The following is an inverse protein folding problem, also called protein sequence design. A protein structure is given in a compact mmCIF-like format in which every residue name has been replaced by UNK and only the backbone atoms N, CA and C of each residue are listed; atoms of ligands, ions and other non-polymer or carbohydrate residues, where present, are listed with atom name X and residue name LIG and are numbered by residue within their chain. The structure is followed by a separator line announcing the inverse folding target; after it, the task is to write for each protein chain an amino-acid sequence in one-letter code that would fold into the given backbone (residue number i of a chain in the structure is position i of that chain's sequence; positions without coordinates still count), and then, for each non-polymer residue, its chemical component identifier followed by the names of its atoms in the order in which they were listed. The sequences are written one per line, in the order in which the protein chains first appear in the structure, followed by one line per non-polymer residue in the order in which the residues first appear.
data_IF_412895480149
#
_entry.id   IF_412895480149
#
_cell.length_a   1.000
_cell.length_b   1.000
_cell.length_c   1.000
_cell.angle_alpha   90.00
_cell.angle_beta   90.00
_cell.angle_gamma   90.00
#
_symmetry.space_group_name_H-M   'P 1'
#
loop_
_entity.id
_entity.type
_entity.pdbx_description
1 polymer ?
#
# COMPACT_ATOMS: atom_id res chain seq x y z
N UNK A 1 13.06 30.96 4.06
CA UNK A 1 12.28 31.39 3.46
C UNK A 1 12.56 30.59 2.21
N UNK A 2 11.76 30.04 1.22
CA UNK A 2 11.62 29.37 0.39
C UNK A 2 11.19 30.52 -0.70
N UNK A 3 11.52 31.00 -2.03
CA UNK A 3 11.37 31.71 -2.69
C UNK A 3 10.35 31.29 -3.66
N UNK A 4 9.95 29.97 -3.79
CA UNK A 4 8.48 29.05 -4.36
C UNK A 4 8.18 28.32 -3.39
N UNK A 5 6.85 28.07 -3.46
CA UNK A 5 6.01 27.18 -2.67
C UNK A 5 6.27 25.98 -3.15
N UNK A 6 7.39 24.77 -2.81
CA UNK A 6 6.75 23.44 -2.39
C UNK A 6 6.06 22.95 -3.36
N UNK A 7 6.49 22.22 -4.21
CA UNK A 7 5.02 20.71 -4.91
C UNK A 7 5.13 19.66 -4.49
N UNK A 8 4.17 19.58 -3.58
CA UNK A 8 4.03 18.21 -2.75
C UNK A 8 3.06 17.25 -3.38
N UNK A 9 4.19 16.24 -3.87
CA UNK A 9 3.85 15.13 -4.72
C UNK A 9 3.69 14.09 -3.85
N UNK A 10 2.13 13.00 -3.83
CA UNK A 10 2.19 12.18 -3.30
C UNK A 10 2.05 10.49 -3.14
N UNK A 11 3.20 10.03 -3.06
CA UNK A 11 2.52 8.26 -3.37
C UNK A 11 1.76 7.74 -2.54
N UNK A 12 0.71 7.74 -3.25
CA UNK A 12 -0.80 7.73 -2.02
C UNK A 12 -1.38 5.38 -3.05
N UNK A 13 -0.40 4.95 -3.43
CA UNK A 13 -0.29 3.72 -3.87
C UNK A 13 -1.29 2.71 -3.25
N UNK A 14 -1.17 2.57 -1.51
CA UNK A 14 -1.89 1.95 -0.72
C UNK A 14 -3.09 2.66 0.03
N UNK A 15 -3.08 3.93 -0.12
CA UNK A 15 -3.76 4.10 0.74
C UNK A 15 -5.53 4.79 -0.32
N UNK A 16 -5.67 3.99 -1.21
CA UNK A 16 -6.81 4.29 -1.81
C UNK A 16 -8.39 3.66 -0.48
N UNK A 17 -9.45 4.44 -0.26
CA UNK A 17 -10.00 4.19 0.81
C UNK A 17 -9.78 4.96 2.16
N UNK A 18 -8.15 5.04 2.58
CA UNK A 18 -8.28 5.98 3.68
C UNK A 18 -8.06 7.44 3.54
N UNK A 19 -8.70 7.95 4.92
CA UNK A 19 -9.03 9.30 5.09
C UNK A 19 -8.51 9.35 6.38
N UNK A 20 -7.95 11.03 6.30
CA UNK A 20 -7.30 11.90 7.55
C UNK A 20 -8.61 12.41 7.92
N UNK A 21 -8.99 13.19 9.10
CA UNK A 21 -10.42 14.24 9.29
C UNK A 21 -10.95 13.99 8.26
N UNK A 22 -11.44 13.12 7.88
CA UNK A 22 -12.62 12.86 6.96
C UNK A 22 -12.24 13.46 5.97
N UNK A 23 -11.13 13.37 5.38
CA UNK A 23 -10.64 14.08 3.93
C UNK A 23 -9.75 12.64 3.03
N UNK A 24 -10.12 12.31 2.12
CA UNK A 24 -9.41 11.54 1.36
C UNK A 24 -7.63 12.09 1.44
N UNK A 25 -6.93 10.55 1.08
CA UNK A 25 -5.49 10.91 0.91
C UNK A 25 -5.03 11.86 0.09
N UNK A 26 -5.28 11.76 -0.97
CA UNK A 26 -4.76 12.85 -1.86
C UNK A 26 -5.23 14.64 -1.94
N UNK A 27 -6.35 15.16 -1.04
CA UNK A 27 -6.81 15.97 -0.66
C UNK A 27 -5.48 16.91 0.06
N UNK A 28 -4.20 15.79 0.45
CA UNK A 28 -2.69 16.39 1.23
C UNK A 28 -1.70 16.88 0.67
N UNK A 29 -1.68 16.70 -1.01
CA UNK A 29 -0.98 17.39 -1.50
C UNK A 29 -1.44 17.92 -3.12
N UNK A 30 -0.46 18.77 -3.35
CA UNK A 30 -0.88 19.07 -5.08
C UNK A 30 -1.24 18.22 -5.86
N UNK A 31 -0.69 17.30 -6.19
CA UNK A 31 -0.54 15.90 -6.80
C UNK A 31 -0.42 14.55 -6.21
N UNK A 32 -1.53 13.61 -6.54
CA UNK A 32 -1.27 12.42 -5.92
C UNK A 32 -1.50 11.02 -6.87
N UNK A 33 -0.45 10.09 -6.59
CA UNK A 33 -0.40 8.81 -7.60
C UNK A 33 -1.29 7.48 -6.73
N UNK A 34 -2.04 6.85 -7.59
CA UNK A 34 -2.57 5.99 -6.60
C UNK A 34 -1.89 4.38 -7.85
N UNK A 35 -1.97 3.33 -7.55
CA UNK A 35 -1.61 1.98 -8.04
C UNK A 35 -2.97 1.19 -8.50
N UNK A 36 -3.08 0.78 -9.19
CA UNK A 36 -4.40 -0.25 -9.98
C UNK A 36 -3.85 -1.89 -9.43
N UNK A 37 -2.53 -1.64 -9.67
CA UNK A 37 -1.74 -3.41 -9.47
C UNK A 37 -3.18 -4.25 -9.05
N UNK A 38 -2.63 -5.53 -9.57
CA UNK A 38 -3.75 -6.70 -9.39
C UNK A 38 -4.19 -6.38 -7.68
N UNK A 39 -2.91 -6.87 -6.86
CA UNK A 39 -3.06 -6.57 -5.32
C UNK A 39 -3.45 -5.59 -4.51
N UNK A 40 -4.04 -4.29 -4.99
CA UNK A 40 -4.53 -3.23 -4.35
C UNK A 40 -5.66 -3.29 -3.99
N UNK A 41 -6.18 -2.73 -3.21
CA UNK A 41 -7.64 -2.84 -2.73
C UNK A 41 -8.77 -1.82 -3.74
N UNK A 42 -8.33 -1.39 -4.60
CA UNK A 42 -9.09 -0.80 -6.45
C UNK A 42 -7.61 -1.64 -7.18
N UNK A 43 -8.06 -2.46 -7.86
CA UNK A 43 -7.52 -3.07 -8.56
C UNK A 43 -7.89 -3.36 -10.38
N UNK A 44 -7.15 -2.91 -11.24
CA UNK A 44 -7.08 -3.24 -12.65
C UNK A 44 -6.94 -4.85 -12.58
N UNK A 45 -7.37 -5.78 -13.99
CA UNK A 45 -6.86 -7.28 -14.41
C UNK A 45 -5.40 -6.78 -14.75
N UNK A 46 -4.83 -5.99 -14.49
CA UNK A 46 -3.11 -5.79 -14.46
C UNK A 46 -2.60 -5.11 -14.00
N UNK A 47 -1.32 -4.41 -15.02
CA UNK A 47 -0.69 -2.95 -14.27
C UNK A 47 -1.79 -1.77 -14.60
N UNK A 48 -1.73 -0.68 -13.94
CA UNK A 48 -2.46 0.44 -13.87
C UNK A 48 -2.45 1.32 -13.10
N UNK A 49 -2.31 2.49 -13.09
CA UNK A 49 -2.41 4.03 -12.33
C UNK A 49 -3.35 4.68 -12.48
N UNK A 50 -3.33 5.85 -11.49
CA UNK A 50 -3.69 6.76 -11.60
C UNK A 50 -3.36 8.18 -10.92
N UNK A 51 -3.42 9.44 -12.17
CA UNK A 51 -2.97 10.87 -11.54
C UNK A 51 -4.30 11.26 -11.13
N UNK A 52 -4.02 12.34 -9.77
CA UNK A 52 -4.93 12.97 -9.48
C UNK A 52 -4.81 14.16 -8.91
N UNK A 53 -5.07 14.82 -9.19
CA UNK A 53 -4.53 16.93 -9.06
C UNK A 53 -6.19 17.60 -9.06
N UNK A 54 -6.18 18.48 -8.13
CA UNK A 54 -6.98 19.66 -8.42
C UNK A 54 -6.23 20.87 -9.54
N UNK A 55 -5.01 20.92 -9.94
CA UNK A 55 -4.80 21.83 -10.96
C UNK A 55 -5.00 21.34 -12.23
N UNK A 56 -5.43 22.31 -12.89
CA UNK A 56 -5.81 21.97 -14.54
C UNK A 56 -4.94 21.51 -15.25
N UNK A 57 -3.79 22.17 -15.43
CA UNK A 57 -2.66 22.30 -16.23
C UNK A 57 -2.07 20.71 -16.22
N UNK A 58 -2.02 20.43 -15.17
CA UNK A 58 -0.92 19.26 -15.10
C UNK A 58 -1.71 17.58 -15.88
N UNK A 59 -2.81 17.88 -15.77
CA UNK A 59 -3.95 16.52 -16.24
C UNK A 59 -3.36 16.86 -18.16
N UNK A 60 -3.46 18.13 -18.58
CA UNK A 60 -3.18 18.38 -20.02
C UNK A 60 -2.00 17.34 -20.57
N UNK A 61 -0.77 18.07 -19.24
CA UNK A 61 0.78 17.81 -19.57
C UNK A 61 0.53 16.02 -19.36
N UNK A 62 0.32 15.33 -18.45
CA UNK A 62 0.12 13.73 -18.24
C UNK A 62 -0.36 13.06 -19.39
N UNK A 63 -1.67 14.08 -19.77
CA UNK A 63 -2.12 13.23 -21.47
C UNK A 63 -1.40 12.88 -22.67
N UNK A 64 -0.93 14.44 -22.76
CA UNK A 64 0.26 14.14 -23.43
C UNK A 64 1.16 13.40 -23.27
N UNK A 65 2.02 13.30 -22.00
CA UNK A 65 3.42 12.55 -22.05
C UNK A 65 3.01 11.45 -22.20
N UNK A 66 1.93 10.66 -21.57
CA UNK A 66 1.35 9.63 -21.35
C UNK A 66 1.19 8.64 -22.73
N UNK A 67 1.15 9.42 -23.79
CA UNK A 67 0.48 9.21 -25.24
C UNK A 67 1.49 9.72 -26.49
N UNK A 68 2.99 9.36 -26.22
CA UNK A 68 3.93 9.73 -26.99
C UNK A 68 3.74 11.60 -27.19
N UNK A 69 3.40 12.28 -26.21
CA UNK A 69 3.79 13.12 -26.54
C UNK A 69 2.10 13.94 -27.69
N UNK A 70 1.97 13.26 -28.33
CA UNK A 70 1.32 13.45 -29.38
C UNK A 70 -0.43 14.34 -28.97
N UNK A 71 -0.63 15.80 -29.44
CA UNK A 71 -1.83 16.90 -29.73
C UNK A 71 -2.87 15.35 -30.14
N UNK A 72 -2.36 14.95 -31.41
CA UNK A 72 -3.61 14.49 -32.25
C UNK A 72 -2.85 13.03 -32.92
N UNK A 73 -3.30 13.04 -34.17
CA UNK A 73 -2.71 11.32 -34.61
C UNK A 73 -1.66 11.52 -34.89
N UNK A 74 -1.12 12.72 -35.61
CA UNK A 74 0.23 13.19 -36.51
C UNK A 74 0.76 14.39 -36.00
N UNK A 75 0.94 14.50 -34.86
CA UNK A 75 1.33 15.97 -34.37
C UNK A 75 2.03 15.38 -33.20
N UNK A 76 3.36 15.25 -32.86
CA UNK A 76 3.89 15.28 -31.29
C UNK A 76 4.31 16.80 -31.17
N UNK A 77 4.14 17.11 -29.78
CA UNK A 77 4.28 18.56 -29.78
C UNK A 77 5.83 18.53 -28.14
N UNK A 78 5.97 17.05 -27.54
CA UNK A 78 6.60 17.11 -26.62
C UNK A 78 6.74 15.84 -26.91
N UNK A 79 8.59 15.41 -26.45
CA UNK A 79 8.67 13.88 -26.00
C UNK A 79 7.66 13.25 -24.66
N UNK A 80 7.72 12.30 -25.16
CA UNK A 80 6.50 11.31 -24.63
C UNK A 80 6.64 9.98 -24.32
N UNK A 81 6.07 9.32 -23.41
CA UNK A 81 6.00 7.81 -23.39
C UNK A 81 5.10 7.10 -23.83
N UNK A 82 4.53 5.74 -23.55
CA UNK A 82 3.47 5.11 -23.80
C UNK A 82 3.33 4.70 -21.94
N UNK A 83 2.21 5.01 -21.89
CA UNK A 83 1.51 4.71 -20.28
C UNK A 83 0.66 4.77 -20.52
N UNK A 84 -0.59 4.56 -21.21
CA UNK A 84 -1.75 4.41 -21.41
C UNK A 84 -2.50 3.50 -20.47
N UNK A 85 -3.76 3.56 -19.83
CA UNK A 85 -4.33 2.53 -19.07
C UNK A 85 -5.37 2.12 -20.18
N UNK A 86 -5.19 0.85 -20.62
CA UNK A 86 -6.34 0.12 -21.42
C UNK A 86 -7.61 0.68 -21.20
N UNK A 87 -8.65 0.35 -22.10
CA UNK A 87 -10.04 1.03 -21.42
C UNK A 87 -10.51 -0.42 -20.64
N UNK A 88 -10.41 -1.60 -21.37
CA UNK A 88 -11.08 -2.99 -20.17
C UNK A 88 -10.36 -2.86 -18.70
N UNK A 89 -9.00 -2.59 -18.57
CA UNK A 89 -8.76 -2.13 -17.22
C UNK A 89 -9.23 -1.23 -16.58
N UNK A 90 -9.65 -0.19 -17.25
CA UNK A 90 -10.43 1.12 -16.48
C UNK A 90 -11.37 0.43 -16.24
N UNK A 91 -12.27 0.01 -16.76
CA UNK A 91 -13.64 -0.62 -16.53
C UNK A 91 -13.58 -1.70 -15.50
N UNK A 92 -12.72 -2.31 -15.03
CA UNK A 92 -12.18 -3.33 -13.92
C UNK A 92 -12.39 -2.36 -12.79
N UNK A 93 -11.11 -1.38 -12.87
CA UNK A 93 -11.02 -0.69 -11.77
C UNK A 93 -11.98 0.48 -11.09
N UNK A 94 -12.81 0.64 -12.58
CA UNK A 94 -14.09 1.92 -12.36
C UNK A 94 -15.16 0.73 -11.50
N UNK A 95 -15.03 -0.15 -11.74
CA UNK A 95 -16.38 -1.14 -11.19
C UNK A 95 -15.77 -1.56 -9.44
N UNK A 96 -14.92 -1.74 -9.46
CA UNK A 96 -14.18 -1.89 -7.84
C UNK A 96 -14.15 -0.83 -7.28
N UNK A 97 -14.02 0.30 -7.84
CA UNK A 97 -13.99 1.54 -7.08
C UNK A 97 -15.18 2.03 -7.03
N UNK A 98 -16.20 1.51 -7.38
CA UNK A 98 -17.79 1.78 -6.58
C UNK A 98 -18.09 0.95 -5.17
N UNK A 99 -17.20 -0.44 -4.71
CA UNK A 99 -17.25 -0.70 -3.56
C UNK A 99 -16.00 -0.37 -2.71
N UNK A 100 -15.12 0.80 -2.83
CA UNK A 100 -14.53 0.89 -2.16
C UNK A 100 -14.54 1.50 -0.75
N UNK A 101 -15.81 1.46 -0.69
CA UNK A 101 -16.35 2.14 0.80
C UNK A 101 -16.63 0.79 1.68
N UNK A 102 -17.35 -0.31 1.04
CA UNK A 102 -17.33 -1.73 1.61
C UNK A 102 -16.08 -2.31 1.76
N UNK A 103 -15.40 -2.27 0.78
CA UNK A 103 -14.03 -2.94 1.18
C UNK A 103 -13.32 -2.63 1.94
N UNK A 104 -13.10 -0.98 2.54
CA UNK A 104 -12.68 -0.49 3.30
C UNK A 104 -13.38 -0.71 4.98
N UNK A 105 -14.29 -0.84 4.94
CA UNK A 105 -14.64 -1.14 6.09
C UNK A 105 -14.50 -2.51 6.60
N UNK A 106 -14.53 -3.56 5.80
CA UNK A 106 -14.28 -4.91 5.49
C UNK A 106 -12.75 -5.37 6.22
N UNK A 107 -12.20 -4.66 5.94
CA UNK A 107 -10.53 -4.78 6.11
C UNK A 107 -10.73 -3.95 7.30
N UNK A 108 -11.32 -2.76 7.80
CA UNK A 108 -10.92 -2.58 9.12
C UNK A 108 -11.46 -3.35 10.39
N UNK A 109 -12.59 -3.99 10.14
CA UNK A 109 -13.28 -4.78 10.51
C UNK A 109 -12.38 -5.66 11.10
N UNK A 110 -11.15 -6.55 9.98
CA UNK A 110 -10.39 -7.76 9.44
C UNK A 110 -9.73 -7.04 10.59
N UNK A 111 -9.22 -5.92 10.52
CA UNK A 111 -7.51 -5.28 11.72
C UNK A 111 -8.01 -5.01 12.98
N UNK A 112 -9.52 -4.67 13.42
CA UNK A 112 -9.89 -4.49 14.56
C UNK A 112 -9.69 -5.74 15.74
N UNK A 113 -10.12 -6.87 14.77
CA UNK A 113 -9.96 -8.07 15.07
C UNK A 113 -8.92 -8.73 15.63
N UNK A 114 -7.64 -8.44 14.38
CA UNK A 114 -6.58 -8.79 14.98
C UNK A 114 -5.82 -8.13 16.31
N UNK A 115 -6.54 -6.89 15.68
CA UNK A 115 -5.72 -5.84 17.25
C UNK A 115 -6.14 -6.15 18.50
N UNK A 116 -7.56 -6.57 18.31
CA UNK A 116 -8.40 -6.93 19.92
C UNK A 116 -7.66 -8.56 19.94
N UNK A 117 -7.50 -9.40 19.13
CA UNK A 117 -7.48 -11.33 19.17
C UNK A 117 -5.51 -11.02 19.95
N UNK A 118 -4.99 -10.05 19.40
CA UNK A 118 -3.08 -10.53 19.62
C UNK A 118 -3.06 -9.38 20.36
N UNK A 119 -3.52 -8.52 20.98
CA UNK A 119 -3.59 -7.56 22.21
C UNK A 119 -2.72 -8.70 23.38
N UNK A 120 -1.96 -7.86 23.74
CA UNK A 120 -1.25 -8.50 25.52
C UNK A 120 -0.34 -9.66 24.48
N UNK A 121 -0.16 -9.95 23.83
CA UNK A 121 1.35 -11.13 23.38
C UNK A 121 2.16 -9.85 23.64
N UNK A 122 3.30 -10.48 24.30
CA UNK A 122 5.05 -9.52 24.58
C UNK A 122 5.30 -9.63 23.31
N UNK A 123 5.68 -10.68 22.37
CA UNK A 123 6.06 -11.06 21.66
C UNK A 123 5.87 -10.02 20.45
N UNK A 124 5.21 -9.85 20.21
CA UNK A 124 4.38 -8.47 19.30
C UNK A 124 4.18 -7.31 19.65
N UNK A 125 4.63 -6.27 18.18
CA UNK A 125 4.15 -4.83 18.21
C UNK A 125 3.36 -4.80 17.19
N UNK A 126 1.97 -4.28 17.71
CA UNK A 126 0.72 -4.04 16.85
C UNK A 126 0.88 -2.47 16.31
N UNK A 127 0.31 -2.51 14.83
CA UNK A 127 0.31 -0.66 14.67
C UNK A 127 -0.05 0.47 15.47
N UNK A 128 0.43 1.28 15.39
CA UNK A 128 -0.80 2.77 16.18
C UNK A 128 -1.87 2.54 15.43
N UNK A 129 -3.05 3.48 16.47
CA UNK A 129 -4.17 4.00 16.28
C UNK A 129 -3.96 5.03 16.36
N UNK A 130 -4.73 6.27 15.11
CA UNK A 130 -4.92 7.38 15.49
C UNK A 130 -6.72 7.65 15.25
N UNK A 131 -7.26 7.59 15.89
CA UNK A 131 -8.61 8.49 15.65
C UNK A 131 -9.06 9.30 14.76
N UNK A 132 -7.79 10.29 14.37
CA UNK A 132 -7.64 10.65 12.95
C UNK A 132 -7.49 10.45 11.59
N UNK A 133 -7.70 9.26 11.64
CA UNK A 133 -7.12 8.34 10.55
C UNK A 133 -7.89 6.86 10.41
N UNK A 134 -8.21 6.99 9.40
CA UNK A 134 -9.28 5.92 8.86
C UNK A 134 -8.41 4.69 7.98
N UNK A 135 -7.74 3.90 8.42
CA UNK A 135 -6.85 2.96 7.46
C UNK A 135 -7.62 2.48 6.09
N UNK A 136 -6.67 2.60 5.10
CA UNK A 136 -7.62 1.86 4.27
C UNK A 136 -7.13 0.01 3.84
N UNK A 137 -5.53 -0.21 5.00
CA UNK A 137 -5.52 -1.74 5.50
C UNK A 137 -5.35 -2.11 4.18
N UNK A 138 -4.11 -1.88 3.31
CA UNK A 138 -3.46 -2.71 2.02
C UNK A 138 -3.20 -3.78 2.82
N UNK A 139 -1.83 -3.47 3.93
CA UNK A 139 -1.68 -4.59 4.53
C UNK A 139 -1.58 -4.43 5.79
N UNK A 140 -1.82 -5.64 6.50
CA UNK A 140 -2.15 -5.19 7.84
C UNK A 140 -0.12 -5.78 8.53
N UNK A 141 0.38 -4.84 8.80
CA UNK A 141 1.70 -5.31 9.07
C UNK A 141 2.02 -5.39 10.85
N UNK A 142 2.24 -6.07 11.59
CA UNK A 142 2.84 -6.36 12.82
C UNK A 142 4.28 -6.61 12.79
N UNK A 143 4.98 -5.94 13.98
CA UNK A 143 6.45 -6.40 14.22
C UNK A 143 6.12 -7.95 15.03
N UNK A 144 7.24 -8.96 15.18
CA UNK A 144 7.39 -9.72 15.80
C UNK A 144 8.68 -10.36 15.89
N UNK A 145 8.54 -11.08 17.33
CA UNK A 145 9.48 -12.02 17.23
C UNK A 145 9.91 -13.14 16.84
N UNK A 146 11.36 -13.79 16.13
CA UNK A 146 10.96 -15.14 15.40
C UNK A 146 10.32 -14.89 14.15
N UNK A 147 10.50 -13.80 13.33
CA UNK A 147 9.45 -14.04 12.34
C UNK A 147 9.74 -14.81 11.65
N UNK A 148 10.63 -15.33 11.06
CA UNK A 148 10.95 -16.30 10.12
C UNK A 148 10.01 -17.80 10.24
N UNK A 149 10.56 -17.97 11.48
CA UNK A 149 9.70 -19.00 12.26
C UNK A 149 8.16 -18.97 12.11
N UNK A 150 7.86 -17.91 12.91
CA UNK A 150 6.68 -17.52 12.53
C UNK A 150 5.66 -17.59 11.20
N UNK A 151 6.54 -17.15 10.42
CA UNK A 151 5.73 -17.20 8.94
C UNK A 151 6.03 -18.94 8.66
N UNK A 152 7.24 -19.71 8.92
CA UNK A 152 6.78 -20.81 8.21
C UNK A 152 5.57 -21.80 9.14
N UNK A 153 5.83 -21.44 10.52
CA UNK A 153 4.57 -22.25 11.36
C UNK A 153 2.98 -21.93 10.43
N UNK A 154 3.04 -20.82 10.08
CA UNK A 154 1.58 -20.11 9.66
C UNK A 154 1.33 -20.73 8.14
N UNK A 155 2.57 -20.90 7.33
CA UNK A 155 2.57 -21.56 5.88
C UNK A 155 2.09 -22.97 6.61
N UNK A 156 2.38 -23.88 6.90
CA UNK A 156 2.24 -24.91 7.47
C UNK A 156 0.77 -25.65 7.52
N UNK A 157 0.47 -24.11 8.06
CA UNK A 157 -1.34 -24.40 8.85
C UNK A 157 -1.82 -23.92 7.80
N UNK A 158 -1.34 -23.54 6.46
CA UNK A 158 -2.57 -22.84 5.30
C UNK A 158 -2.88 -21.19 5.17
N UNK A 159 -1.66 -20.36 6.03
CA UNK A 159 -2.19 -18.81 6.07
C UNK A 159 -1.22 -18.56 5.34
N UNK A 160 -1.29 -18.27 4.51
CA UNK A 160 -0.11 -17.25 3.55
C UNK A 160 -0.10 -15.88 4.45
N UNK A 161 0.91 -15.73 4.78
CA UNK A 161 1.60 -14.49 5.48
C UNK A 161 2.87 -14.14 4.49
N UNK A 162 2.97 -12.78 4.46
CA UNK A 162 3.96 -12.14 3.63
C UNK A 162 4.79 -11.03 4.50
N UNK A 163 6.21 -10.70 4.01
CA UNK A 163 7.03 -9.40 4.17
C UNK A 163 7.10 -8.47 3.16
N UNK A 164 6.84 -7.27 3.68
CA UNK A 164 6.79 -5.88 3.06
C UNK A 164 7.54 -5.25 3.61
N UNK A 165 9.24 -5.08 3.23
CA UNK A 165 10.03 -6.24 2.46
C UNK A 165 11.14 -6.38 2.85
N UNK A 166 11.84 -7.91 3.34
CA UNK A 166 13.23 -8.49 4.12
C UNK A 166 14.18 -8.21 3.81
N UNK A 167 14.46 -6.86 2.88
CA UNK A 167 15.75 -5.78 2.49
C UNK A 167 15.62 -4.75 2.35
N UNK A 168 15.93 -4.07 3.40
CA UNK A 168 15.48 -2.36 3.26
C UNK A 168 16.52 -1.64 1.86
N UNK A 169 15.83 -0.82 1.23
CA UNK A 169 16.00 -0.05 0.00
C UNK A 169 17.78 -0.06 0.14
N UNK A 170 17.98 0.68 0.92
CA UNK A 170 19.64 0.96 1.18
C UNK A 170 20.39 -0.05 1.20
N UNK A 171 20.03 -1.70 1.31
CA UNK A 171 21.19 -2.57 1.55
C UNK A 171 20.72 -3.56 0.27
N UNK A 172 19.69 -3.21 -0.78
CA UNK A 172 19.68 -3.44 -1.90
C UNK A 172 20.77 -3.16 -2.80
N UNK A 173 21.02 -4.44 -3.52
CA UNK A 173 22.25 -4.57 -4.61
C UNK A 173 22.56 -3.09 -5.36
N UNK A 174 21.11 -2.88 -6.27
CA UNK A 174 20.78 -2.00 -7.10
C UNK A 174 21.38 -0.47 -6.59
N UNK A 175 21.79 -0.04 -5.30
CA UNK A 175 21.68 1.23 -4.45
C UNK A 175 22.94 1.35 -4.11
N UNK A 176 23.64 0.26 -3.85
CA UNK A 176 25.23 0.04 -3.32
C UNK A 176 25.78 1.18 -3.69
N UNK A 177 25.53 2.04 -4.83
CA UNK A 177 26.34 2.96 -5.12
C UNK A 177 26.35 4.23 -4.49
N UNK A 178 24.84 4.17 -3.47
CA UNK A 178 24.88 5.34 -2.68
C UNK A 178 26.00 5.27 -1.59
N UNK A 179 26.35 4.15 -1.33
CA UNK A 179 27.45 3.96 -0.07
C UNK A 179 27.10 3.63 0.61
N UNK A 180 25.45 3.39 1.48
CA UNK A 180 24.99 3.03 2.56
C UNK A 180 25.60 1.76 2.72
N UNK A 181 25.82 1.04 4.50
CA UNK A 181 25.43 0.23 4.78
C UNK A 181 25.10 -0.32 6.06
N UNK A 182 25.03 -1.58 6.45
CA UNK A 182 24.06 -2.57 7.66
C UNK A 182 24.33 -0.85 8.85
N UNK A 183 23.63 -0.64 9.70
CA UNK A 183 23.73 0.29 11.15
C UNK A 183 23.79 1.50 10.30
N UNK A 184 23.19 2.29 9.28
CA UNK A 184 23.41 3.78 8.48
C UNK A 184 21.70 4.05 8.92
N UNK A 185 20.53 3.00 8.88
CA UNK A 185 19.15 3.22 9.00
C UNK A 185 18.63 2.48 10.27
N UNK A 186 18.92 2.35 11.72
CA UNK A 186 18.61 1.45 12.34
C UNK A 186 17.23 1.14 12.61
N UNK A 187 16.63 2.01 12.20
CA UNK A 187 14.74 1.71 12.60
C UNK A 187 14.41 0.89 11.24
N UNK A 188 14.52 1.37 10.01
CA UNK A 188 13.92 0.48 9.06
C UNK A 188 15.03 -0.82 9.07
N UNK A 189 16.15 -1.19 9.75
CA UNK A 189 16.60 -2.58 9.23
C UNK A 189 15.85 -3.34 10.33
N UNK A 190 15.72 -2.77 11.50
CA UNK A 190 14.48 -3.44 12.44
C UNK A 190 13.31 -4.10 12.25
N UNK A 191 12.92 -2.83 11.45
CA UNK A 191 11.41 -3.10 10.95
C UNK A 191 11.69 -4.67 10.07
N UNK A 192 12.43 -4.44 9.09
CA UNK A 192 12.35 -5.30 8.20
C UNK A 192 13.11 -6.91 8.69
N UNK A 193 13.15 -6.61 9.92
CA UNK A 193 14.03 -7.65 10.42
C UNK A 193 12.83 -8.81 11.35
N UNK A 194 11.80 -7.66 11.36
CA UNK A 194 10.94 -8.30 12.74
C UNK A 194 8.99 -8.16 11.75
N UNK A 195 9.05 -7.27 11.01
CA UNK A 195 8.22 -7.29 9.97
C UNK A 195 7.02 -8.74 9.20
N UNK A 196 5.83 -8.53 9.71
CA UNK A 196 4.96 -9.71 8.74
C UNK A 196 3.87 -9.08 8.41
N UNK A 197 3.43 -8.84 7.54
CA UNK A 197 1.83 -9.00 6.93
C UNK A 197 1.15 -10.04 6.73
N UNK A 198 -0.17 -9.77 7.52
CA UNK A 198 -0.78 -10.81 7.97
C UNK A 198 -2.15 -10.56 6.63
N UNK A 199 -2.82 -11.83 6.17
CA UNK A 199 -3.65 -11.36 5.22
C UNK A 199 -5.14 -10.44 6.06
N UNK A 200 -5.36 -9.95 5.04
CA UNK A 200 -6.48 -8.61 5.57
C UNK A 200 -7.59 -7.88 4.49
N UNK A 201 -7.42 -8.86 3.23
CA UNK A 201 -8.80 -8.65 1.95
C UNK A 201 -9.93 -9.12 2.63
N UNK A 202 -10.60 -8.18 1.79
CA UNK A 202 -12.46 -8.11 2.23
C UNK A 202 -12.90 -9.31 1.98
N UNK A 203 -12.52 -10.26 1.16
CA UNK A 203 -12.94 -11.42 1.34
C UNK A 203 -12.69 -12.49 2.37
N UNK A 204 -12.21 -12.16 3.36
CA UNK A 204 -11.64 -12.87 4.85
C UNK A 204 -13.14 -12.96 5.54
N UNK A 205 -13.27 -14.43 6.02
CA UNK A 205 -14.58 -14.25 7.10
C UNK A 205 -13.85 -14.47 7.94
N UNK A 206 -14.71 -14.11 9.30
CA UNK A 206 -14.45 -13.97 10.88
C UNK A 206 -14.16 -14.55 11.25
N UNK A 207 -14.26 -16.14 10.83
CA UNK A 207 -13.54 -17.40 11.61
C UNK A 207 -12.00 -17.71 10.91
N UNK A 208 -11.76 -17.43 10.04
CA UNK A 208 -10.77 -17.02 9.00
C UNK A 208 -9.50 -16.35 9.99
N UNK A 209 -10.12 -14.82 10.10
CA UNK A 209 -9.52 -14.04 11.11
C UNK A 209 -9.19 -14.63 12.45
N UNK A 210 -10.23 -14.99 12.93
CA UNK A 210 -10.20 -15.91 14.08
C UNK A 210 -8.90 -16.98 14.67
N UNK A 211 -9.07 -18.03 13.21
CA UNK A 211 -8.19 -18.83 13.22
C UNK A 211 -6.21 -18.55 12.87
N UNK A 212 -6.36 -17.30 11.99
CA UNK A 212 -5.17 -16.78 11.88
C UNK A 212 -4.55 -15.95 13.77
N UNK A 213 -5.21 -15.82 14.35
CA UNK A 213 -5.21 -15.01 15.69
C UNK A 213 -4.87 -16.32 16.44
N UNK A 214 -5.37 -17.52 16.61
CA UNK A 214 -5.34 -18.79 17.48
C UNK A 214 -3.91 -18.91 16.76
N UNK A 215 -3.91 -19.46 15.52
CA UNK A 215 -2.16 -19.74 15.46
C UNK A 215 -1.25 -19.16 15.59
N UNK A 216 -1.25 -18.01 15.86
CA UNK A 216 -0.09 -17.27 16.44
C UNK A 216 0.02 -17.09 17.58
N UNK A 217 -1.33 -17.28 18.25
CA UNK A 217 -1.09 -17.66 19.45
C UNK A 217 -0.57 -18.92 20.42
N UNK A 218 -0.91 -19.84 19.61
CA UNK A 218 -0.41 -21.15 19.69
C UNK A 218 0.94 -20.87 19.34
N UNK A 219 1.69 -20.55 18.77
CA UNK A 219 2.75 -20.49 18.04
C UNK A 219 4.33 -19.86 19.31
N UNK A 220 3.69 -18.97 20.70
CA UNK A 220 3.82 -18.15 21.17
C UNK A 220 3.94 -18.57 22.54
N UNK A 221 2.87 -19.88 22.96
CA UNK A 221 2.73 -20.50 23.89
C UNK A 221 4.05 -21.48 24.30
#
# INVERSE_FOLDING_TARGET
NLERPLTVLRDACQSIGATMFGQSSGKFADIATYSLHPLKNVHACGDGGMIVTDNDDWPAFARLYRNHGLKDRDTVVMPGINSRLDTLQAIAGWQILQDVERITIKRNENAIQYREGLAGLEHITLPPVDSAIRQAYHTFVILVERRDELKAWLLERGVQAAIHYPVPVHLQKGYQYLGYHRGDFPNVESQADHQISLPVHEFMTNEQVAYVIEQIRDFYQ
#
